data_IF_791023864584
#
_entry.id   IF_791023864584
#
_cell.length_a   1.000
_cell.length_b   1.000
_cell.length_c   1.000
_cell.angle_alpha   90.00
_cell.angle_beta   90.00
_cell.angle_gamma   90.00
#
_symmetry.space_group_name_H-M   'P 1'
#
loop_
_entity.id
_entity.type
_entity.pdbx_description
1 polymer ?
#
# COMPACT_ATOMS: atom_id res chain seq x y z
N UNK A 1 24.98 -8.15 -7.21
CA UNK A 1 25.30 -8.55 -5.63
C UNK A 1 23.80 -8.48 -5.34
N UNK A 2 22.66 -9.46 -4.74
CA UNK A 2 21.84 -8.95 -4.10
C UNK A 2 22.75 -8.60 -2.33
N UNK A 3 21.84 -7.98 -2.03
CA UNK A 3 22.48 -7.97 -0.63
C UNK A 3 22.25 -9.21 0.32
N UNK A 4 22.81 -10.09 0.49
CA UNK A 4 23.20 -11.18 1.50
C UNK A 4 22.48 -11.27 2.09
N UNK A 5 21.02 -12.12 1.72
CA UNK A 5 19.96 -12.40 3.11
C UNK A 5 20.81 -12.30 4.50
N UNK A 6 20.04 -12.00 5.18
CA UNK A 6 20.71 -11.90 6.90
C UNK A 6 21.77 -10.90 7.32
N UNK A 7 22.31 -10.05 6.88
CA UNK A 7 23.25 -9.34 6.72
C UNK A 7 22.59 -7.39 6.55
N UNK A 8 22.57 -6.98 7.41
CA UNK A 8 21.99 -5.36 7.34
C UNK A 8 23.45 -4.64 7.01
N UNK A 9 23.77 -4.12 5.87
CA UNK A 9 24.52 -3.40 5.06
C UNK A 9 24.75 -1.84 4.89
N UNK A 10 25.84 -1.73 5.02
CA UNK A 10 26.00 -0.03 4.12
C UNK A 10 26.93 -0.49 3.03
N UNK A 11 26.35 -0.32 1.54
CA UNK A 11 27.52 -0.49 0.54
C UNK A 11 27.49 0.82 -0.50
N UNK A 12 28.90 0.73 -0.71
CA UNK A 12 29.25 2.32 -1.45
C UNK A 12 29.37 1.89 -2.76
N UNK A 13 29.15 2.42 -3.37
CA UNK A 13 29.61 2.63 -5.00
C UNK A 13 30.32 3.88 -5.35
N UNK A 14 31.11 4.07 -6.56
CA UNK A 14 31.74 5.06 -6.92
C UNK A 14 31.50 5.51 -8.33
N UNK A 15 31.00 3.83 -9.26
CA UNK A 15 31.21 3.74 -10.47
C UNK A 15 29.92 3.92 -11.26
N UNK A 16 28.81 4.09 -10.22
CA UNK A 16 27.07 4.13 -10.36
C UNK A 16 26.98 2.58 -9.78
N UNK A 17 25.54 2.87 -9.61
CA UNK A 17 24.58 1.39 -9.47
C UNK A 17 24.07 0.86 -10.73
N UNK A 18 24.06 -0.39 -10.54
CA UNK A 18 22.51 -0.98 -11.05
C UNK A 18 21.86 -2.29 -10.61
N UNK A 19 20.63 -1.79 -10.39
CA UNK A 19 19.83 -3.20 -9.78
C UNK A 19 20.24 -4.12 -10.55
N UNK A 20 20.44 -5.52 -9.71
CA UNK A 20 20.58 -6.97 -10.36
C UNK A 20 19.14 -7.48 -11.10
N UNK A 21 19.43 -8.25 -12.08
CA UNK A 21 18.39 -8.69 -12.86
C UNK A 21 17.80 -9.40 -11.66
N UNK A 22 17.69 -10.45 -10.36
CA UNK A 22 17.43 -10.90 -9.59
C UNK A 22 16.98 -9.69 -8.20
N UNK A 23 16.55 -8.67 -8.58
CA UNK A 23 16.27 -7.61 -7.48
C UNK A 23 17.00 -6.72 -6.85
N UNK A 24 16.81 -5.73 -6.06
CA UNK A 24 17.18 -5.31 -4.82
C UNK A 24 16.83 -5.79 -3.76
N UNK A 25 17.08 -6.98 -2.76
CA UNK A 25 16.49 -7.07 -1.09
C UNK A 25 17.27 -5.62 -0.07
N UNK A 26 15.79 -5.08 0.42
CA UNK A 26 16.43 -4.00 1.54
C UNK A 26 15.83 -4.71 2.65
N UNK A 27 16.38 -5.14 3.67
CA UNK A 27 15.94 -5.31 5.26
C UNK A 27 15.87 -3.87 6.02
N UNK A 28 14.89 -4.32 6.95
CA UNK A 28 14.87 -2.88 8.02
C UNK A 28 14.04 -3.70 9.41
N UNK A 29 15.53 -3.69 10.06
CA UNK A 29 15.52 -4.92 11.32
C UNK A 29 15.55 -3.32 12.30
N UNK A 30 15.63 -1.76 12.15
CA UNK A 30 15.47 -0.80 12.55
C UNK A 30 16.33 0.76 12.41
N UNK A 31 16.55 1.48 13.08
CA UNK A 31 16.53 3.13 12.60
C UNK A 31 17.54 3.18 12.05
N UNK A 32 19.06 2.99 12.22
CA UNK A 32 20.25 3.41 12.27
C UNK A 32 20.58 2.42 10.62
N UNK A 33 21.31 2.76 9.88
CA UNK A 33 21.76 2.74 8.84
C UNK A 33 22.73 1.51 8.61
N UNK A 34 22.93 0.95 7.94
CA UNK A 34 23.81 -0.37 8.45
C UNK A 34 23.57 -0.84 10.05
N UNK A 35 24.62 -1.89 10.45
CA UNK A 35 24.29 -2.63 11.56
C UNK A 35 24.81 -1.09 12.51
N UNK A 36 23.71 -1.21 13.80
CA UNK A 36 24.30 -0.26 15.22
C UNK A 36 25.10 -0.79 16.19
N UNK A 37 26.12 0.25 16.49
CA UNK A 37 27.06 -0.12 17.32
C UNK A 37 26.92 -0.87 18.49
N UNK A 38 27.57 -2.29 18.66
CA UNK A 38 27.52 -2.81 19.50
C UNK A 38 25.94 -4.08 19.19
N UNK A 39 25.14 -3.95 18.09
CA UNK A 39 24.09 -4.61 17.89
C UNK A 39 24.91 -5.99 17.27
N UNK A 40 23.30 -6.64 16.85
CA UNK A 40 23.39 -7.69 15.35
C UNK A 40 23.52 -7.05 14.18
N UNK A 41 23.47 -8.16 13.24
CA UNK A 41 23.32 -7.78 11.91
C UNK A 41 21.84 -7.44 11.24
N UNK A 42 20.91 -7.73 12.66
CA UNK A 42 19.56 -7.74 11.71
C UNK A 42 18.89 -6.25 13.02
N UNK A 43 19.73 -5.24 13.34
CA UNK A 43 19.42 -4.13 14.31
C UNK A 43 19.05 -2.84 13.87
N UNK A 44 19.25 -2.65 12.41
CA UNK A 44 19.26 -1.46 11.44
C UNK A 44 19.06 -1.72 10.14
N UNK A 45 19.22 -0.43 9.30
CA UNK A 45 18.28 -1.11 7.43
C UNK A 45 19.48 -0.78 6.59
N UNK A 46 19.17 -1.22 5.97
CA UNK A 46 19.95 -1.84 4.55
C UNK A 46 20.16 -0.29 3.90
N UNK A 47 21.47 0.06 3.30
CA UNK A 47 22.01 1.14 2.65
C UNK A 47 22.47 1.27 1.12
N UNK A 48 22.19 1.45 0.42
CA UNK A 48 23.19 2.05 -0.43
C UNK A 48 23.44 3.01 -0.93
N UNK A 49 24.42 3.84 -1.21
CA UNK A 49 25.52 4.46 -1.13
C UNK A 49 25.82 4.67 -2.95
N UNK A 50 26.14 6.00 -4.19
CA UNK A 50 26.08 5.96 -4.53
C UNK A 50 27.01 7.17 -4.62
N UNK A 51 27.80 7.12 -4.43
CA UNK A 51 28.97 8.73 -4.50
C UNK A 51 29.41 9.20 -5.56
N UNK A 52 29.35 8.04 -6.65
CA UNK A 52 30.01 8.24 -8.13
C UNK A 52 29.00 8.03 -8.91
N UNK A 53 28.83 8.19 -10.20
CA UNK A 53 28.22 7.77 -11.31
C UNK A 53 26.66 7.88 -11.21
N UNK A 54 26.08 6.91 -12.15
CA UNK A 54 24.81 6.95 -11.91
C UNK A 54 23.59 6.02 -11.67
N UNK A 55 22.83 5.89 -10.81
CA UNK A 55 21.92 4.67 -10.53
C UNK A 55 20.77 4.08 -11.86
N UNK A 56 20.85 3.41 -12.17
CA UNK A 56 20.04 2.44 -12.34
C UNK A 56 19.08 0.98 -12.06
N UNK A 57 18.31 1.74 -12.00
CA UNK A 57 16.97 0.93 -11.32
C UNK A 57 16.10 -0.09 -12.43
N UNK A 58 16.38 0.25 -13.39
CA UNK A 58 14.99 -0.69 -14.37
C UNK A 58 15.58 -2.05 -14.46
N UNK A 59 16.70 -2.66 -13.64
CA UNK A 59 17.60 -3.67 -13.70
C UNK A 59 16.43 -5.01 -13.06
N UNK A 60 15.64 -4.80 -12.50
CA UNK A 60 14.99 -5.64 -11.31
C UNK A 60 14.10 -4.90 -10.33
N UNK A 61 13.31 -5.91 -9.57
CA UNK A 61 12.70 -5.03 -8.69
C UNK A 61 12.88 -4.55 -7.09
N UNK A 62 12.44 -3.92 -6.35
CA UNK A 62 12.82 -3.83 -5.16
C UNK A 62 12.03 -4.68 -4.30
N UNK A 63 12.46 -5.88 -3.28
CA UNK A 63 12.29 -6.51 -2.08
C UNK A 63 12.57 -5.78 -0.46
N UNK A 64 11.16 -5.05 -0.03
CA UNK A 64 11.62 -4.90 0.94
C UNK A 64 10.54 -5.78 2.01
N UNK A 65 12.23 -5.97 3.33
CA UNK A 65 11.88 -6.41 4.38
C UNK A 65 12.08 -6.16 5.39
N UNK A 66 10.59 -6.56 6.66
CA UNK A 66 10.90 -6.81 7.94
C UNK A 66 11.38 -7.38 8.42
N UNK A 67 12.49 -7.11 9.54
CA UNK A 67 13.62 -8.34 10.38
C UNK A 67 13.40 -8.11 11.76
N UNK A 68 13.79 -9.04 12.49
CA UNK A 68 14.07 -9.24 14.01
C UNK A 68 12.77 -8.39 14.67
N UNK A 69 11.56 -8.31 13.78
CA UNK A 69 10.12 -8.54 14.66
C UNK A 69 10.56 -6.83 14.61
N UNK A 70 11.01 -6.00 13.80
CA UNK A 70 10.93 -4.62 13.91
C UNK A 70 9.54 -3.97 13.34
N UNK A 71 9.03 -3.21 13.86
CA UNK A 71 7.43 -2.89 13.46
C UNK A 71 7.46 -1.04 13.42
N UNK A 72 8.15 -0.95 12.27
CA UNK A 72 8.07 0.83 12.13
C UNK A 72 6.83 1.64 12.22
N UNK A 73 7.00 2.67 12.88
CA UNK A 73 5.76 3.97 13.11
C UNK A 73 5.40 4.69 12.15
N UNK A 74 4.32 4.77 11.59
CA UNK A 74 3.82 6.14 11.21
C UNK A 74 4.91 7.54 10.40
N UNK A 75 5.62 7.51 9.84
CA UNK A 75 6.08 8.10 9.59
C UNK A 75 7.52 8.76 9.63
N UNK A 76 7.59 7.14 9.63
CA UNK A 76 9.11 6.48 9.88
C UNK A 76 9.52 6.54 8.62
N UNK A 77 11.21 7.02 8.31
CA UNK A 77 11.58 7.05 7.08
C UNK A 77 13.41 6.41 6.90
N UNK A 78 13.33 5.64 5.96
CA UNK A 78 14.76 4.87 5.63
C UNK A 78 15.31 5.08 4.34
N UNK A 79 16.35 5.82 4.75
CA UNK A 79 16.82 6.44 3.54
C UNK A 79 18.05 5.09 2.55
N UNK A 80 17.42 4.72 1.78
CA UNK A 80 17.74 3.11 1.52
C UNK A 80 18.53 3.41 0.44
N UNK A 81 18.49 4.51 -0.68
CA UNK A 81 19.28 4.50 -1.74
C UNK A 81 19.65 5.94 -1.34
N UNK A 82 21.10 6.34 -1.16
CA UNK A 82 21.66 7.63 -1.40
C UNK A 82 22.18 8.12 -2.62
N UNK A 83 21.80 9.13 -2.98
CA UNK A 83 22.69 9.80 -3.93
C UNK A 83 22.89 10.73 -3.44
N UNK A 84 23.92 11.74 -4.49
CA UNK A 84 23.90 13.61 -4.32
C UNK A 84 22.97 13.82 -5.60
N UNK A 85 22.65 15.47 -4.81
CA UNK A 85 21.63 15.87 -5.84
C UNK A 85 22.22 16.39 -7.52
N UNK A 86 23.52 16.24 -7.23
CA UNK A 86 24.79 16.45 -9.11
C UNK A 86 24.17 14.99 -10.41
N UNK A 87 23.75 13.97 -9.47
CA UNK A 87 23.00 12.78 -10.41
C UNK A 87 22.55 12.00 -9.33
N UNK A 88 20.91 12.58 -9.20
CA UNK A 88 20.13 12.28 -9.01
C UNK A 88 19.69 10.64 -9.47
N UNK A 89 18.57 10.12 -8.72
CA UNK A 89 17.86 8.71 -9.51
C UNK A 89 17.01 9.47 -10.79
N UNK A 90 17.42 8.62 -12.01
CA UNK A 90 16.41 9.38 -13.23
C UNK A 90 15.43 7.50 -13.79
N UNK A 91 15.52 6.58 -13.00
CA UNK A 91 14.90 5.35 -13.22
C UNK A 91 14.27 5.18 -12.47
N UNK A 92 13.05 4.52 -12.10
CA UNK A 92 12.11 4.09 -11.51
C UNK A 92 12.30 2.19 -11.34
N UNK A 93 12.42 1.63 -10.88
CA UNK A 93 11.92 0.42 -10.32
C UNK A 93 10.50 -0.14 -10.88
N UNK A 94 10.76 -1.24 -11.61
CA UNK A 94 9.74 -1.88 -12.08
C UNK A 94 8.86 -2.24 -11.39
N UNK A 95 8.97 -2.84 -10.35
CA UNK A 95 7.77 -3.22 -9.41
C UNK A 95 8.67 -3.18 -8.29
N UNK A 96 7.79 -3.69 -7.02
CA UNK A 96 8.64 -3.84 -5.64
C UNK A 96 7.47 -4.42 -5.10
N UNK A 97 8.24 -5.40 -3.91
CA UNK A 97 7.40 -6.49 -3.04
C UNK A 97 7.78 -5.71 -1.67
N UNK A 98 6.71 -6.42 -0.51
CA UNK A 98 7.04 -6.59 0.84
C UNK A 98 6.35 -4.74 1.47
N UNK A 99 5.96 -3.89 0.14
CA UNK A 99 5.74 -2.46 0.34
C UNK A 99 4.43 -2.55 1.59
N UNK A 100 3.49 -3.62 1.80
CA UNK A 100 2.62 -3.45 2.46
C UNK A 100 2.51 -5.05 3.37
N UNK A 101 3.61 -4.60 4.16
CA UNK A 101 3.80 -6.04 5.10
C UNK A 101 4.24 -6.58 6.39
N UNK A 102 2.91 -5.46 6.93
CA UNK A 102 2.67 -4.73 8.58
C UNK A 102 1.48 -5.35 8.74
N UNK A 103 1.50 -6.01 10.16
CA UNK A 103 0.81 -7.28 10.69
C UNK A 103 -0.96 -6.53 11.11
N UNK A 104 -0.56 -5.72 11.18
CA UNK A 104 -2.08 -4.95 11.34
C UNK A 104 -3.00 -4.74 10.26
N UNK A 105 -2.01 -4.47 9.02
CA UNK A 105 -2.78 -3.85 7.68
C UNK A 105 -3.32 -2.14 7.91
N UNK A 106 -2.78 -1.68 8.81
CA UNK A 106 -2.76 -0.11 8.92
C UNK A 106 -1.93 0.96 8.22
N UNK A 107 -1.03 0.07 7.62
CA UNK A 107 0.36 0.85 7.09
C UNK A 107 0.93 0.57 6.15
N UNK A 108 1.63 1.14 5.54
CA UNK A 108 2.58 0.84 4.02
C UNK A 108 3.68 1.05 4.19
N UNK A 109 4.58 0.79 3.01
CA UNK A 109 6.15 1.64 2.78
C UNK A 109 5.23 2.64 1.71
N UNK A 110 5.66 3.56 1.27
CA UNK A 110 5.88 4.53 -0.14
C UNK A 110 7.24 4.86 -0.36
N UNK A 111 7.57 4.73 -1.71
CA UNK A 111 9.04 4.89 -2.45
C UNK A 111 8.74 6.53 -2.70
N UNK A 112 9.19 7.43 -1.23
CA UNK A 112 9.44 8.80 -2.39
C UNK A 112 10.90 9.53 -2.39
N UNK A 113 10.81 10.31 -2.87
CA UNK A 113 12.50 11.02 -3.14
C UNK A 113 12.84 11.18 -1.24
N UNK A 114 13.68 11.59 -1.67
CA UNK A 114 14.78 12.15 -0.24
C UNK A 114 15.17 13.33 -0.53
N UNK A 115 14.73 14.34 -1.50
CA UNK A 115 15.05 15.37 -1.81
C UNK A 115 16.55 15.70 -1.68
N UNK A 116 17.33 14.44 -1.62
CA UNK A 116 18.89 14.73 -1.61
C UNK A 116 19.47 14.03 -3.37
N UNK A 117 18.57 13.68 -4.23
CA UNK A 117 18.63 12.81 -5.31
C UNK A 117 18.67 11.27 -4.87
N UNK A 118 18.27 11.15 -3.67
CA UNK A 118 18.41 9.55 -3.99
C UNK A 118 16.83 9.24 -3.43
N UNK A 119 16.46 7.57 -2.96
CA UNK A 119 14.81 7.72 -2.32
C UNK A 119 15.17 7.14 -1.23
N UNK A 120 13.64 7.30 -0.48
CA UNK A 120 13.75 6.55 0.96
C UNK A 120 12.17 5.95 0.89
N UNK A 121 11.97 4.76 1.84
CA UNK A 121 10.84 4.26 2.19
C UNK A 121 10.56 5.13 3.65
N UNK A 122 9.16 5.53 3.11
CA UNK A 122 8.09 6.70 3.95
C UNK A 122 7.15 5.87 4.54
N UNK A 123 7.28 5.55 6.03
CA UNK A 123 5.93 4.77 6.53
C UNK A 123 4.67 5.58 6.29
N UNK A 124 3.36 5.41 5.45
CA UNK A 124 2.42 5.83 5.74
C UNK A 124 1.50 5.07 6.21
N UNK A 125 0.45 6.14 6.67
CA UNK A 125 -0.69 5.22 7.44
C UNK A 125 -1.83 5.09 6.41
N UNK A 126 -2.18 3.87 6.48
CA UNK A 126 -3.84 3.56 5.27
C UNK A 126 -5.13 4.39 6.17
N UNK A 127 -4.89 5.28 5.57
CA UNK A 127 -6.46 6.21 5.87
C UNK A 127 -7.16 6.20 6.67
N UNK A 128 -6.67 6.92 7.68
CA UNK A 128 -6.69 7.85 8.57
C UNK A 128 -8.05 6.39 10.27
N UNK A 129 -7.22 5.25 9.90
CA UNK A 129 -8.00 3.96 11.11
C UNK A 129 -8.74 2.97 10.45
N UNK A 130 -8.78 3.10 9.13
CA UNK A 130 -8.92 2.04 7.66
C UNK A 130 -7.83 0.72 8.19
N UNK A 131 -8.57 -0.13 8.49
CA UNK A 131 -7.04 -1.36 8.13
C UNK A 131 -8.00 -2.35 6.94
N UNK A 132 -6.73 -3.05 6.11
CA UNK A 132 -6.90 -3.64 4.99
C UNK A 132 -6.05 -5.19 5.38
N UNK A 133 -6.96 -6.05 5.39
CA UNK A 133 -6.36 -7.39 4.91
C UNK A 133 -6.56 -8.04 4.08
N UNK A 134 -5.90 -8.21 3.19
CA UNK A 134 -6.07 -8.67 1.64
C UNK A 134 -5.39 -10.18 2.10
N UNK A 135 -5.84 -10.99 1.47
CA UNK A 135 -4.55 -11.95 0.93
C UNK A 135 -3.22 -12.26 0.62
N UNK A 136 -2.79 -13.26 1.10
CA UNK A 136 -0.99 -13.05 0.86
C UNK A 136 -0.79 -12.42 -0.43
N UNK A 137 -1.29 -13.30 -1.22
CA UNK A 137 -0.82 -13.51 -2.48
C UNK A 137 -1.21 -11.97 -3.17
N UNK A 138 -1.86 -10.92 -2.23
CA UNK A 138 -2.48 -9.47 -3.01
C UNK A 138 -1.14 -8.39 -2.24
N UNK A 139 -0.89 -8.78 -1.65
CA UNK A 139 -0.10 -7.83 -0.66
C UNK A 139 0.72 -7.25 -1.14
N UNK A 140 1.49 -7.73 -2.28
CA UNK A 140 2.07 -6.48 -3.00
C UNK A 140 1.76 -5.59 -4.19
N UNK A 141 0.29 -6.12 -4.87
CA UNK A 141 -0.53 -5.24 -5.37
C UNK A 141 -0.87 -4.43 -4.65
N UNK A 142 -1.65 -4.69 -3.38
CA UNK A 142 -1.73 -3.56 -2.42
C UNK A 142 -0.48 -2.43 -2.00
N UNK A 143 0.35 -2.78 -1.88
CA UNK A 143 1.42 -2.02 -1.54
C UNK A 143 1.94 -0.85 -2.56
N UNK A 144 2.14 -1.59 -4.07
CA UNK A 144 2.58 -1.12 -5.09
C UNK A 144 1.26 0.37 -5.60
N UNK A 145 -0.02 -0.34 -5.50
CA UNK A 145 -1.47 0.73 -5.63
C UNK A 145 -1.50 1.81 -4.56
N UNK A 146 -0.81 1.66 -3.12
CA UNK A 146 -1.18 2.60 -2.31
C UNK A 146 -0.04 3.66 -2.21
N UNK A 147 1.22 3.26 -2.39
CA UNK A 147 2.37 4.38 -3.34
C UNK A 147 2.21 5.25 -4.08
N UNK A 148 2.61 6.22 -4.14
CA UNK A 148 2.91 7.43 -4.94
C UNK A 148 3.52 7.12 -6.08
N UNK A 149 4.94 5.95 -5.79
CA UNK A 149 6.17 5.81 -6.67
C UNK A 149 5.85 4.97 -8.33
N UNK A 150 4.29 4.12 -8.10
CA UNK A 150 4.06 3.70 -9.24
C UNK A 150 3.71 4.44 -9.84
N UNK A 151 3.24 4.01 -11.27
CA UNK A 151 2.71 5.57 -12.33
C UNK A 151 1.57 4.00 -12.66
N UNK A 152 0.02 5.13 -12.34
CA UNK A 152 -0.92 3.66 -12.92
C UNK A 152 -1.15 2.47 -12.33
N UNK A 153 -0.79 2.19 -11.41
CA UNK A 153 -1.13 0.97 -10.46
C UNK A 153 -2.54 0.48 -10.72
N UNK A 154 -2.28 -0.74 -10.53
CA UNK A 154 -3.74 -1.87 -10.87
C UNK A 154 -3.73 -2.83 -9.37
N UNK A 155 -4.64 -2.88 -8.81
CA UNK A 155 -5.32 -3.67 -8.20
C UNK A 155 -6.33 -4.50 -8.08
N UNK A 156 -6.33 -6.00 -7.97
CA UNK A 156 -7.61 -6.52 -7.81
C UNK A 156 -7.54 -7.25 -6.28
N UNK A 157 -8.30 -7.98 -5.38
CA UNK A 157 -8.49 -8.20 -4.15
C UNK A 157 -9.74 -8.94 -3.57
N UNK A 158 -9.59 -10.31 -3.22
CA UNK A 158 -10.63 -10.54 -2.08
C UNK A 158 -9.88 -10.67 -0.82
N UNK A 159 -11.25 -10.31 -0.27
CA UNK A 159 -10.98 -10.07 1.43
C UNK A 159 -11.98 -8.90 1.87
N UNK A 160 -11.44 -8.27 3.12
CA UNK A 160 -12.12 -7.83 3.83
C UNK A 160 -11.08 -6.20 4.18
N UNK A 161 -12.16 -5.60 4.23
CA UNK A 161 -12.38 -4.10 4.80
C UNK A 161 -13.17 -3.73 5.91
N UNK A 162 -12.52 -2.99 6.73
CA UNK A 162 -12.60 -2.74 8.35
C UNK A 162 -12.70 -1.82 8.59
N UNK A 163 -13.71 -1.02 9.15
CA UNK A 163 -13.68 0.49 10.24
C UNK A 163 -13.94 -0.04 11.10
N UNK A 164 -13.18 0.02 12.15
CA UNK A 164 -13.13 0.03 13.76
C UNK A 164 -14.20 0.01 14.62
N UNK A 165 -14.76 -0.68 15.09
CA UNK A 165 -16.22 -0.08 16.03
C UNK A 165 -17.33 -0.09 15.09
N UNK A 166 -17.28 0.05 13.48
CA UNK A 166 -18.28 0.42 12.65
C UNK A 166 -18.48 -0.90 11.56
N UNK A 167 -18.23 -1.51 10.59
CA UNK A 167 -18.49 -2.18 9.27
C UNK A 167 -17.59 -2.97 9.05
N UNK A 168 -17.90 -3.59 8.55
CA UNK A 168 -16.84 -4.84 7.91
C UNK A 168 -17.46 -5.07 6.29
N UNK A 169 -16.79 -5.07 5.38
CA UNK A 169 -16.84 -5.16 4.24
C UNK A 169 -16.36 -6.25 3.20
N UNK A 170 -17.16 -7.93 2.51
CA UNK A 170 -16.24 -8.47 2.34
C UNK A 170 -16.58 -8.72 1.22
N UNK A 171 -15.70 -9.52 0.48
CA UNK A 171 -15.83 -9.37 -1.31
C UNK A 171 -14.70 -9.16 -2.02
N UNK A 172 -14.90 -9.33 -3.33
CA UNK A 172 -14.30 -8.79 -4.69
C UNK A 172 -13.96 -7.74 -4.66
N UNK A 173 -12.68 -6.76 -4.62
CA UNK A 173 -12.49 -5.06 -4.73
C UNK A 173 -11.47 -5.17 -5.99
N UNK A 174 -11.60 -4.08 -6.83
CA UNK A 174 -10.59 -3.37 -7.92
C UNK A 174 -10.47 -2.21 -7.73
N UNK A 175 -9.18 -2.01 -7.90
CA UNK A 175 -8.56 -0.35 -7.70
C UNK A 175 -7.75 -0.15 -9.00
N UNK A 176 -7.81 1.10 -9.82
CA UNK A 176 -6.55 1.34 -10.84
C UNK A 176 -6.94 2.93 -10.81
N UNK A 177 -5.44 3.79 -10.79
CA UNK A 177 -5.27 4.66 -10.84
C UNK A 177 -5.14 5.14 -12.66
N UNK A 178 -5.86 5.94 -12.92
CA UNK A 178 -5.38 6.48 -14.35
C UNK A 178 -5.81 8.14 -14.30
N UNK A 179 -4.41 8.28 -14.84
CA UNK A 179 -4.23 10.23 -14.65
C UNK A 179 -4.21 10.52 -12.69
N UNK A 180 -5.07 11.12 -12.53
CA UNK A 180 -5.03 11.06 -11.02
C UNK A 180 -6.14 11.50 -10.57
N UNK A 181 -7.05 10.52 -11.54
CA UNK A 181 -7.97 10.06 -10.94
C UNK A 181 -7.46 7.98 -10.25
N UNK A 182 -8.56 7.88 -9.24
CA UNK A 182 -8.35 6.51 -8.52
C UNK A 182 -9.89 5.88 -9.54
N UNK A 183 -9.97 4.75 -9.89
CA UNK A 183 -11.54 4.12 -9.94
C UNK A 183 -11.52 2.89 -8.84
N UNK A 184 -12.29 2.53 -8.34
CA UNK A 184 -12.45 1.76 -7.56
C UNK A 184 -13.87 1.22 -7.54
N UNK A 185 -14.00 -0.10 -8.05
CA UNK A 185 -15.35 -1.10 -7.91
C UNK A 185 -15.24 -2.50 -6.80
N UNK A 186 -16.54 -2.41 -6.64
CA UNK A 186 -16.62 -3.67 -5.54
C UNK A 186 -18.18 -4.74 -6.21
N UNK A 187 -17.21 -6.35 -6.00
CA UNK A 187 -18.48 -6.66 -6.63
C UNK A 187 -19.30 -8.40 -5.55
N UNK A 188 -19.70 -8.78 -5.58
CA UNK A 188 -20.34 -10.01 -4.89
C UNK A 188 -20.26 -9.11 -3.41
N UNK A 189 -20.01 -7.94 -2.46
CA UNK A 189 -19.82 -7.71 -1.31
C UNK A 189 -21.06 -7.94 -0.56
N UNK A 190 -20.92 -8.11 1.01
CA UNK A 190 -21.40 -7.94 2.14
C UNK A 190 -20.74 -7.27 3.05
N UNK A 191 -21.81 -6.24 3.06
CA UNK A 191 -21.40 -5.43 4.34
C UNK A 191 -22.37 -6.14 5.65
N UNK A 192 -21.18 -5.75 6.56
CA UNK A 192 -22.14 -5.75 8.09
C UNK A 192 -21.88 -5.25 8.87
N UNK A 193 -22.61 -4.85 10.02
CA UNK A 193 -22.10 -3.55 10.88
C UNK A 193 -21.14 -4.90 12.37
N UNK A 194 -20.10 -4.09 12.43
CA UNK A 194 -19.15 -4.92 13.54
C UNK A 194 -19.70 -4.87 14.97
N UNK A 195 -20.26 -5.40 16.07
CA UNK A 195 -19.93 -5.62 17.14
C UNK A 195 -21.56 -5.69 17.77
N UNK A 196 -22.64 -5.25 16.69
CA UNK A 196 -24.14 -5.17 17.07
C UNK A 196 -24.65 -6.64 17.14
N UNK A 197 -25.83 -6.62 17.92
CA UNK A 197 -26.66 -7.51 17.76
C UNK A 197 -27.69 -7.56 17.08
N UNK A 198 -27.48 -6.52 15.83
CA UNK A 198 -28.68 -6.10 15.32
C UNK A 198 -28.60 -6.75 13.58
N UNK A 199 -28.04 -7.67 13.42
CA UNK A 199 -28.09 -8.74 12.63
C UNK A 199 -28.28 -7.57 11.03
N UNK A 200 -27.91 -6.17 10.72
CA UNK A 200 -28.10 -5.65 9.41
C UNK A 200 -26.97 -5.59 8.62
N UNK A 201 -27.42 -6.14 7.55
CA UNK A 201 -26.47 -6.62 6.70
C UNK A 201 -26.99 -6.15 5.03
N UNK A 202 -25.99 -6.19 4.25
CA UNK A 202 -26.29 -5.70 2.87
C UNK A 202 -25.50 -6.82 1.91
N UNK A 203 -26.25 -7.02 1.44
CA UNK A 203 -25.99 -8.66 0.13
C UNK A 203 -25.60 -8.77 -1.25
N UNK A 204 -24.82 -9.46 -1.78
CA UNK A 204 -25.11 -9.35 -3.08
C UNK A 204 -24.25 -7.89 -3.70
N UNK A 205 -23.91 -6.81 -3.21
CA UNK A 205 -23.55 -5.39 -3.03
C UNK A 205 -22.65 -5.36 -4.17
N UNK A 206 -22.90 -4.24 -4.70
CA UNK A 206 -22.11 -3.70 -6.22
C UNK A 206 -21.59 -2.37 -5.51
N UNK A 207 -20.40 -1.67 -6.01
CA UNK A 207 -20.18 -0.71 -6.48
C UNK A 207 -19.17 0.07 -7.31
N UNK A 208 -19.43 1.16 -8.10
CA UNK A 208 -18.57 2.03 -8.62
C UNK A 208 -18.02 2.87 -7.96
N UNK A 209 -17.01 3.76 -7.74
CA UNK A 209 -16.25 4.57 -7.39
C UNK A 209 -15.24 5.37 -8.30
N UNK A 210 -15.23 7.03 -8.93
CA UNK A 210 -14.49 7.81 -9.02
C UNK A 210 -13.88 8.57 -7.95
N UNK A 211 -12.87 8.71 -7.89
CA UNK A 211 -12.05 10.12 -6.59
C UNK A 211 -11.11 10.94 -7.48
N UNK A 212 -11.17 12.04 -7.60
CA UNK A 212 -10.61 12.83 -8.36
C UNK A 212 -9.51 12.98 -7.24
N UNK A 213 -8.44 13.55 -8.12
CA UNK A 213 -7.11 14.44 -7.04
C UNK A 213 -7.08 15.07 -5.87
N UNK A 214 -8.75 16.21 -6.31
CA UNK A 214 -9.24 16.65 -5.43
C UNK A 214 -9.87 16.41 -3.86
N UNK A 215 -9.94 14.73 -3.92
CA UNK A 215 -10.58 14.21 -3.05
C UNK A 215 -11.88 14.49 -3.56
N UNK A 216 -12.91 14.96 -4.55
CA UNK A 216 -13.81 14.60 -4.84
C UNK A 216 -14.25 13.31 -5.77
N UNK A 217 -15.88 12.92 -4.92
CA UNK A 217 -16.11 11.60 -5.56
C UNK A 217 -17.14 11.49 -5.85
N UNK A 218 -17.33 10.46 -7.43
CA UNK A 218 -19.10 9.82 -7.69
C UNK A 218 -19.19 8.32 -7.41
N UNK A 219 -19.63 7.50 -6.70
CA UNK A 219 -20.19 6.84 -5.82
C UNK A 219 -21.47 6.10 -6.28
N UNK A 220 -21.91 4.73 -7.08
CA UNK A 220 -23.03 4.47 -7.29
C UNK A 220 -22.75 3.23 -6.53
N UNK A 221 -23.66 2.87 -5.41
CA UNK A 221 -23.67 1.49 -4.92
C UNK A 221 -25.47 0.83 -4.38
N UNK A 222 -25.70 -0.89 -4.98
CA UNK A 222 -26.43 -0.98 -4.79
C UNK A 222 -26.20 -3.03 -3.85
N UNK A 223 -27.55 -2.87 -3.44
CA UNK A 223 -27.15 -4.47 -3.16
C UNK A 223 -29.01 -4.75 -2.06
N UNK A 224 -28.74 -5.84 -1.81
CA UNK A 224 -29.87 -6.97 -0.87
C UNK A 224 -30.01 -6.50 0.92
N UNK A 225 -30.41 -5.30 1.44
CA UNK A 225 -30.48 -5.31 2.34
C UNK A 225 -31.39 -6.66 3.94
N UNK A 226 -30.90 -6.64 4.63
CA UNK A 226 -31.56 -7.54 5.85
C UNK A 226 -31.21 -7.57 6.77
N UNK A 227 -32.17 -7.84 7.96
CA UNK A 227 -32.34 -7.48 9.18
C UNK A 227 -32.38 -8.66 9.61
N UNK A 228 -31.67 -9.03 11.30
CA UNK A 228 -31.64 -10.70 11.41
C UNK A 228 -32.00 -9.92 13.16
N UNK A 229 -31.73 -11.00 13.93
CA UNK A 229 -31.38 -11.24 15.39
C UNK A 229 -31.87 -10.40 16.34
N UNK A 230 -33.18 -8.87 15.59
CA UNK A 230 -34.37 -8.99 16.24
C UNK A 230 -35.58 -10.02 16.21
N UNK A 231 -36.11 -10.39 17.52
CA UNK A 231 -37.23 -10.97 17.86
C UNK A 231 -38.55 -10.21 17.19
N UNK A 232 -39.44 -10.57 16.46
CA UNK A 232 -40.85 -10.15 15.71
C UNK A 232 -40.54 -8.75 15.04
N UNK A 233 -39.21 -8.94 14.66
CA UNK A 233 -38.87 -7.32 13.16
C UNK A 233 -38.19 -8.26 12.17
N UNK A 234 -38.80 -8.47 10.89
CA UNK A 234 -37.98 -8.06 9.68
C UNK A 234 -37.65 -6.92 8.96
N UNK A 235 -36.47 -6.51 8.53
CA UNK A 235 -36.38 -5.39 7.33
C UNK A 235 -35.71 -6.56 5.77
N UNK A 236 -36.93 -6.63 4.79
CA UNK A 236 -35.82 -6.71 3.65
C UNK A 236 -36.25 -5.34 2.59
N UNK A 237 -35.18 -5.53 1.46
CA UNK A 237 -35.52 -4.90 0.31
C UNK A 237 -33.78 -4.55 -0.27
N UNK A 238 -33.81 -3.86 -1.60
CA UNK A 238 -32.96 -3.44 -2.13
C UNK A 238 -32.41 -2.10 -1.52
N UNK A 239 -31.65 -1.57 -1.17
CA UNK A 239 -30.79 -0.52 -1.03
C UNK A 239 -29.98 0.27 -2.15
N UNK A 240 -30.13 1.03 -2.60
CA UNK A 240 -29.25 2.12 -3.62
C UNK A 240 -28.94 3.28 -2.74
N UNK A 241 -27.42 3.70 -3.05
CA UNK A 241 -26.76 4.90 -3.22
C UNK A 241 -25.94 5.53 -4.13
N UNK A 242 -26.43 6.76 -4.21
CA UNK A 242 -25.90 7.41 -5.13
C UNK A 242 -25.33 8.83 -4.37
N UNK A 243 -24.32 9.32 -4.79
CA UNK A 243 -23.46 10.74 -4.47
C UNK A 243 -22.31 11.16 -5.39
N UNK A 244 -22.91 12.45 -5.82
CA UNK A 244 -21.50 12.55 -6.61
C UNK A 244 -21.45 14.02 -6.04
N UNK A 245 -19.71 14.81 -6.10
CA UNK A 245 -19.44 15.36 -5.33
C UNK A 245 -18.16 16.36 -6.48
N UNK A 246 -18.32 15.80 -7.66
CA UNK A 246 -17.14 16.19 -8.74
C UNK A 246 -17.88 17.20 -9.23
N UNK A 247 -17.28 17.81 -10.33
CA UNK A 247 -17.28 19.15 -11.05
C UNK A 247 -18.38 18.64 -12.34
N UNK A 248 -19.17 17.92 -12.64
CA UNK A 248 -19.47 16.81 -13.82
C UNK A 248 -20.17 15.85 -13.39
N UNK A 249 -21.08 15.28 -14.38
CA UNK A 249 -22.06 14.13 -14.13
C UNK A 249 -20.67 13.03 -14.43
N UNK A 250 -20.62 11.83 -13.79
CA UNK A 250 -19.53 10.53 -14.03
C UNK A 250 -20.44 9.45 -14.53
N UNK A 251 -20.41 9.22 -15.66
CA UNK A 251 -20.81 8.20 -16.55
C UNK A 251 -19.72 7.72 -17.08
N UNK A 252 -19.58 6.23 -16.21
CA UNK A 252 -17.92 5.08 -16.65
C UNK A 252 -18.90 3.91 -16.52
N UNK A 253 -19.37 3.43 -17.54
CA UNK A 253 -19.89 1.98 -18.24
C UNK A 253 -18.71 1.20 -18.43
#
# INVERSE_FOLDING_TARGET
>A
MLLTPGITEVSQYSGGFTVPVGGLEIEIGGYEAGNPTGGTNDDGYDQIQVTGGSANLTGGALDVRLVNGFVPNIGDRFNFLQLNTSNPVSTLFPNATGLFSFPAGDRYFDIVSDGSGGLTLEVKGFLNGLSLQPAAAALDSVGTFLGTYFTSPTMSWTGDLTVAGLAKVSGTFAMSQVGTETLAVGTGLTASMVGDSSGLSVTNANFGLVIEQSGNYALEASGGASLSGLAGTSLSGNLALERNSTSSQVNRS
#
